data_IF_798363932043
#
_entry.id   IF_798363932043
#
_cell.length_a   1.000
_cell.length_b   1.000
_cell.length_c   1.000
_cell.angle_alpha   90.00
_cell.angle_beta   90.00
_cell.angle_gamma   90.00
#
_symmetry.space_group_name_H-M   'P 1'
#
loop_
_entity.id
_entity.type
_entity.pdbx_description
1 polymer ?
#
# COMPACT_ATOMS: atom_id res chain seq x y z
N UNK A 1 -23.69 -23.49 15.94
CA UNK A 1 -23.05 -22.39 16.25
C UNK A 1 -21.53 -23.00 15.35
N UNK A 2 -21.36 -22.29 14.25
CA UNK A 2 -20.26 -22.12 13.29
C UNK A 2 -19.47 -21.02 13.81
N UNK A 3 -18.22 -21.07 14.42
CA UNK A 3 -16.97 -20.03 15.22
C UNK A 3 -16.28 -20.12 13.61
N UNK A 4 -16.45 -18.42 13.36
CA UNK A 4 -15.09 -17.98 12.49
C UNK A 4 -13.67 -18.40 12.19
N UNK A 5 -13.40 -19.37 12.93
CA UNK A 5 -11.95 -20.19 13.39
C UNK A 5 -11.94 -21.16 12.81
N UNK A 6 -13.05 -21.60 12.17
CA UNK A 6 -13.87 -22.73 11.46
C UNK A 6 -13.61 -22.66 10.37
N UNK A 7 -14.00 -21.42 9.79
CA UNK A 7 -14.77 -21.38 8.47
C UNK A 7 -13.24 -20.76 7.19
N UNK A 8 -13.74 -20.89 6.18
CA UNK A 8 -12.28 -20.28 5.34
C UNK A 8 -12.28 -19.52 5.48
N UNK A 9 -10.75 -18.67 5.50
CA UNK A 9 -10.26 -18.01 5.45
C UNK A 9 -10.71 -16.84 4.82
N UNK A 10 -10.86 -15.69 4.37
CA UNK A 10 -11.60 -14.34 3.69
C UNK A 10 -9.85 -13.77 3.10
N UNK A 11 -9.79 -13.65 1.60
CA UNK A 11 -9.03 -13.10 1.30
C UNK A 11 -9.14 -11.43 1.20
N UNK A 12 -9.89 -10.72 1.41
CA UNK A 12 -10.23 -9.22 2.09
C UNK A 12 -11.13 -9.35 3.43
N UNK A 13 -10.81 -9.29 4.55
CA UNK A 13 -11.42 -9.61 5.68
C UNK A 13 -12.20 -8.14 6.05
N UNK A 14 -11.82 -6.69 5.50
CA UNK A 14 -12.51 -5.55 5.46
C UNK A 14 -13.79 -5.71 5.19
N UNK A 15 -14.26 -6.16 4.12
CA UNK A 15 -15.61 -6.46 3.42
C UNK A 15 -16.72 -7.12 4.33
N UNK A 16 -15.98 -7.79 4.94
CA UNK A 16 -16.75 -8.90 6.00
C UNK A 16 -17.08 -10.29 4.97
N UNK A 17 -17.94 -11.36 5.83
CA UNK A 17 -18.17 -12.47 5.61
C UNK A 17 -19.30 -12.07 4.99
N UNK A 18 -20.39 -11.33 4.81
CA UNK A 18 -21.50 -11.75 4.42
C UNK A 18 -20.99 -10.73 2.67
N UNK A 19 -20.28 -10.33 2.35
CA UNK A 19 -19.95 -9.92 0.82
C UNK A 19 -19.00 -11.24 0.32
N UNK A 20 -18.55 -11.73 1.30
CA UNK A 20 -17.66 -12.90 1.13
C UNK A 20 -18.67 -13.87 0.48
N UNK A 21 -19.95 -14.04 1.10
CA UNK A 21 -20.62 -15.43 0.49
C UNK A 21 -21.57 -14.70 -0.51
N UNK A 22 -21.78 -13.47 -0.30
CA UNK A 22 -22.60 -12.91 -2.16
C UNK A 22 -21.81 -13.32 -3.42
N UNK A 23 -20.09 -13.59 -2.74
CA UNK A 23 -19.25 -13.59 -4.05
C UNK A 23 -19.62 -15.00 -4.36
N UNK A 24 -19.20 -16.25 -3.15
CA UNK A 24 -19.11 -17.30 -3.38
C UNK A 24 -20.82 -17.69 -4.12
N UNK A 25 -22.05 -16.89 -4.00
CA UNK A 25 -23.06 -17.09 -4.58
C UNK A 25 -23.06 -16.89 -6.26
N UNK A 26 -22.22 -15.79 -6.25
CA UNK A 26 -22.56 -15.34 -7.91
C UNK A 26 -21.39 -16.02 -8.47
N UNK A 27 -20.12 -17.14 -7.86
CA UNK A 27 -20.11 -18.26 -8.87
C UNK A 27 -20.63 -19.01 -8.99
N UNK A 28 -21.75 -19.96 -8.22
CA UNK A 28 -23.21 -20.45 -8.06
C UNK A 28 -23.48 -20.13 -9.32
N UNK A 29 -23.90 -18.94 -9.94
CA UNK A 29 -25.00 -18.55 -10.97
C UNK A 29 -24.63 -19.04 -12.27
N UNK A 30 -25.20 -19.85 -12.78
CA UNK A 30 -24.42 -20.43 -14.32
C UNK A 30 -25.43 -19.42 -15.51
N UNK A 31 -26.27 -18.83 -15.08
CA UNK A 31 -26.83 -17.45 -16.12
C UNK A 31 -25.58 -16.26 -16.33
N UNK A 32 -24.68 -16.01 -17.19
CA UNK A 32 -23.62 -14.89 -17.56
C UNK A 32 -24.58 -13.27 -16.85
N UNK A 33 -25.77 -13.19 -17.51
CA UNK A 33 -26.62 -12.32 -17.65
C UNK A 33 -27.18 -11.88 -15.69
N UNK A 34 -27.59 -13.01 -15.11
CA UNK A 34 -27.44 -12.88 -13.92
C UNK A 34 -26.65 -12.86 -13.03
N UNK A 35 -25.30 -13.29 -13.24
CA UNK A 35 -23.86 -13.18 -12.53
C UNK A 35 -23.08 -12.26 -12.63
N UNK A 36 -24.05 -11.21 -13.77
CA UNK A 36 -23.34 -9.51 -14.20
C UNK A 36 -23.68 -8.49 -13.04
N UNK A 37 -25.41 -9.20 -13.34
CA UNK A 37 -26.18 -8.18 -12.22
C UNK A 37 -25.70 -8.15 -11.16
N UNK A 38 -25.75 -9.79 -10.50
CA UNK A 38 -25.08 -9.72 -9.39
C UNK A 38 -23.81 -9.40 -8.66
N UNK A 39 -23.09 -9.36 -9.60
CA UNK A 39 -21.33 -8.94 -9.24
C UNK A 39 -21.41 -7.00 -9.67
N UNK A 40 -22.37 -6.58 -10.27
CA UNK A 40 -22.77 -4.90 -10.28
C UNK A 40 -23.31 -4.97 -8.79
N UNK A 41 -24.50 -5.59 -8.27
CA UNK A 41 -24.88 -5.09 -7.15
C UNK A 41 -23.88 -5.56 -5.60
N UNK A 42 -22.93 -6.56 -5.78
CA UNK A 42 -22.13 -6.63 -5.07
C UNK A 42 -20.86 -5.05 -4.99
N UNK A 43 -20.42 -4.75 -6.15
CA UNK A 43 -20.10 -3.72 -6.14
C UNK A 43 -20.42 -2.29 -5.90
N UNK A 44 -21.69 -2.35 -5.81
CA UNK A 44 -22.56 -0.97 -5.48
C UNK A 44 -22.82 -1.29 -3.53
N UNK A 45 -22.85 -2.35 -3.15
CA UNK A 45 -22.93 -3.12 -1.93
C UNK A 45 -21.18 -2.01 -0.97
N UNK A 46 -20.41 -2.91 -1.69
CA UNK A 46 -19.27 -2.63 -1.54
C UNK A 46 -18.87 -1.09 -1.33
N UNK A 47 -18.94 -0.04 -2.47
CA UNK A 47 -18.75 1.01 -2.69
C UNK A 47 -19.56 2.14 -1.22
N UNK A 48 -20.58 1.63 -0.67
CA UNK A 48 -21.98 2.59 -0.17
C UNK A 48 -20.91 1.94 1.79
N UNK A 49 -19.81 0.78 1.33
CA UNK A 49 -19.25 0.92 3.19
C UNK A 49 -18.32 1.88 2.87
N UNK A 50 -18.10 2.29 2.44
CA UNK A 50 -16.67 3.42 2.37
C UNK A 50 -17.01 4.53 1.68
N UNK A 51 -18.11 5.00 1.94
CA UNK A 51 -18.61 6.76 1.28
C UNK A 51 -17.91 7.57 1.17
N UNK A 52 -16.85 7.68 2.09
CA UNK A 52 -15.63 9.24 1.88
C UNK A 52 -14.62 8.67 1.06
N UNK A 53 -14.81 7.14 0.73
CA UNK A 53 -13.75 7.76 -1.06
C UNK A 53 -14.61 7.01 -2.12
N UNK A 54 -15.90 7.91 -1.60
CA UNK A 54 -16.44 7.90 -3.31
C UNK A 54 -16.21 9.05 -4.07
N UNK A 55 -15.91 9.30 -4.06
CA UNK A 55 -15.44 11.15 -4.37
C UNK A 55 -14.00 10.44 -5.61
N UNK A 56 -13.33 9.62 -5.17
CA UNK A 56 -11.59 9.25 -5.36
C UNK A 56 -12.12 8.40 -6.91
N UNK A 57 -11.57 9.17 -7.85
CA UNK A 57 -11.79 8.17 -9.07
C UNK A 57 -11.45 7.12 -9.25
N UNK A 58 -10.29 6.60 -8.64
CA UNK A 58 -9.69 5.65 -9.23
C UNK A 58 -10.52 4.52 -8.22
N UNK A 59 -11.22 4.49 -7.05
CA UNK A 59 -12.12 3.98 -6.20
C UNK A 59 -12.78 2.86 -7.03
N UNK A 60 -13.31 3.19 -7.82
CA UNK A 60 -14.23 2.18 -8.36
C UNK A 60 -13.07 1.03 -9.27
N UNK A 61 -12.24 1.17 -9.89
CA UNK A 61 -11.35 0.39 -10.36
C UNK A 61 -11.01 -0.72 -9.40
N UNK A 62 -10.51 -0.20 -7.76
CA UNK A 62 -10.15 -1.24 -7.20
C UNK A 62 -11.19 -2.28 -6.90
N UNK A 63 -12.70 -1.46 -6.46
CA UNK A 63 -13.77 -2.16 -6.21
C UNK A 63 -13.62 -3.38 -7.30
N UNK A 64 -13.83 -3.33 -8.18
CA UNK A 64 -13.53 -4.53 -9.37
C UNK A 64 -12.38 -5.10 -9.04
N UNK A 65 -11.28 -4.89 -8.88
CA UNK A 65 -9.93 -5.16 -8.52
C UNK A 65 -10.20 -6.47 -7.33
N UNK A 66 -10.66 -5.89 -6.38
CA UNK A 66 -11.13 -6.31 -5.30
C UNK A 66 -12.47 -7.50 -5.35
N UNK A 67 -13.36 -7.54 -5.81
CA UNK A 67 -13.88 -8.86 -6.22
C UNK A 67 -13.58 -10.12 -7.18
N UNK A 68 -12.46 -9.53 -7.96
CA UNK A 68 -11.74 -10.28 -8.77
C UNK A 68 -10.75 -11.55 -8.23
N UNK A 69 -10.32 -10.69 -6.91
CA UNK A 69 -9.42 -11.41 -5.78
C UNK A 69 -10.26 -12.08 -4.82
N UNK A 70 -11.44 -11.55 -4.71
CA UNK A 70 -12.50 -12.50 -3.86
C UNK A 70 -12.81 -13.54 -4.25
N UNK A 71 -13.08 -13.54 -5.69
CA UNK A 71 -13.52 -14.74 -6.27
C UNK A 71 -12.36 -15.73 -6.63
N UNK A 72 -11.16 -15.36 -6.24
CA UNK A 72 -10.18 -15.94 -6.67
C UNK A 72 -9.48 -15.92 -8.94
N UNK A 73 -10.33 -14.96 -9.30
CA UNK A 73 -10.21 -14.94 -10.54
C UNK A 73 -11.15 -15.87 -11.35
N UNK A 74 -12.09 -16.25 -10.76
CA UNK A 74 -12.77 -17.68 -11.56
C UNK A 74 -14.24 -17.10 -11.83
N UNK A 75 -14.49 -15.55 -11.80
CA UNK A 75 -15.56 -15.18 -12.03
C UNK A 75 -15.53 -14.55 -13.38
N UNK A 76 -16.51 -15.06 -14.24
CA UNK A 76 -16.81 -14.98 -15.72
C UNK A 76 -17.90 -13.82 -16.13
N UNK A 77 -17.58 -12.13 -15.95
CA UNK A 77 -18.02 -11.28 -16.05
C UNK A 77 -17.58 -10.56 -16.96
N UNK A 78 -18.28 -9.48 -17.19
CA UNK A 78 -17.58 -8.50 -18.11
C UNK A 78 -17.13 -7.52 -17.41
N UNK A 79 -15.65 -7.24 -16.88
CA UNK A 79 -15.09 -5.98 -15.84
C UNK A 79 -15.16 -4.91 -16.91
N UNK A 80 -15.43 -3.59 -16.51
CA UNK A 80 -15.23 -2.02 -17.02
C UNK A 80 -14.24 -2.00 -17.18
N UNK A 81 -12.93 -2.59 -16.49
CA UNK A 81 -11.62 -1.85 -16.49
C UNK A 81 -10.69 -3.26 -16.54
N UNK A 82 -9.55 -3.19 -16.73
CA UNK A 82 -8.47 -3.88 -16.78
C UNK A 82 -8.10 -4.52 -15.17
N UNK A 83 -8.44 -6.00 -14.82
CA UNK A 83 -8.26 -6.18 -13.65
C UNK A 83 -6.80 -6.42 -13.39
N UNK A 84 -6.20 -6.40 -12.30
CA UNK A 84 -4.97 -7.47 -11.62
C UNK A 84 -4.83 -8.55 -11.84
N UNK A 85 -3.54 -8.77 -12.79
CA UNK A 85 -3.51 -10.70 -13.09
C UNK A 85 -3.05 -11.30 -11.30
N UNK A 86 -3.51 -12.15 -11.79
CA UNK A 86 -3.18 -13.33 -10.48
C UNK A 86 -1.43 -13.16 -10.22
N UNK A 87 -0.66 -13.12 -11.19
CA UNK A 87 0.42 -13.12 -11.37
C UNK A 87 1.22 -11.78 -10.58
N UNK A 88 0.73 -11.17 -10.68
CA UNK A 88 1.31 -9.36 -9.96
C UNK A 88 1.04 -9.68 -8.62
N UNK A 89 -0.53 -10.34 -7.58
CA UNK A 89 0.16 -10.41 -6.75
C UNK A 89 0.86 -11.15 -5.78
N UNK A 90 1.17 -12.44 -6.38
CA UNK A 90 2.25 -12.88 -5.72
C UNK A 90 3.40 -12.40 -5.74
N UNK A 91 3.92 -11.54 -6.44
CA UNK A 91 5.51 -10.62 -6.45
C UNK A 91 5.81 -10.27 -5.29
N UNK A 92 6.82 -11.11 -4.74
CA UNK A 92 7.36 -10.53 -3.36
C UNK A 92 8.26 -9.25 -3.99
N UNK A 93 8.48 -7.84 -3.23
CA UNK A 93 9.38 -6.99 -3.38
C UNK A 93 10.36 -7.16 -3.08
N UNK A 94 11.74 -7.14 -3.90
CA UNK A 94 12.78 -7.08 -3.36
C UNK A 94 13.52 -6.62 -2.35
N UNK A 95 14.18 -7.52 -1.90
CA UNK A 95 14.66 -7.43 -0.24
C UNK A 95 15.68 -6.22 -0.77
N UNK A 96 15.76 -4.92 0.31
CA UNK A 96 16.07 -4.23 0.50
C UNK A 96 17.28 -4.44 1.31
N UNK A 97 18.77 -4.32 0.94
CA UNK A 97 20.09 -4.72 1.39
C UNK A 97 20.13 -3.54 2.49
N UNK A 98 20.23 -4.04 3.54
CA UNK A 98 20.96 -3.40 4.65
C UNK A 98 22.26 -2.05 4.28
N UNK A 99 22.34 -1.22 4.38
CA UNK A 99 23.20 -0.17 4.32
C UNK A 99 24.06 -1.01 5.21
N UNK A 100 25.16 -1.51 4.57
CA UNK A 100 26.63 -2.41 5.31
C UNK A 100 27.80 -1.51 5.54
N UNK A 101 27.63 0.00 5.26
CA UNK A 101 28.46 1.05 5.56
C UNK A 101 28.36 1.33 6.66
N UNK A 102 29.84 1.61 7.12
CA UNK A 102 30.22 1.80 8.60
C UNK A 102 30.02 2.89 8.77
N UNK A 103 29.22 3.84 9.81
CA UNK A 103 28.87 5.02 9.88
C UNK A 103 30.36 5.67 10.96
N UNK A 104 30.78 6.17 11.04
CA UNK A 104 32.04 7.05 11.85
C UNK A 104 30.95 7.17 13.12
N UNK A 105 29.89 8.36 12.80
CA UNK A 105 29.62 8.87 14.07
C UNK A 105 28.24 8.85 13.78
N UNK A 106 27.45 7.43 14.19
CA UNK A 106 26.37 7.19 14.54
C UNK A 106 25.26 7.75 14.95
N UNK A 107 25.55 8.94 15.96
CA UNK A 107 24.49 9.75 16.58
C UNK A 107 24.00 11.10 15.40
N UNK A 108 24.80 10.98 14.36
CA UNK A 108 23.76 11.63 13.66
C UNK A 108 23.34 11.11 12.89
N UNK A 109 23.37 9.65 12.03
CA UNK A 109 22.74 8.85 11.26
C UNK A 109 23.91 8.74 9.82
N UNK A 110 23.06 8.08 9.02
CA UNK A 110 23.82 7.72 7.92
C UNK A 110 23.65 9.17 6.64
N UNK A 111 22.24 9.83 6.61
CA UNK A 111 21.55 10.78 5.90
C UNK A 111 22.45 12.21 6.02
N UNK A 112 23.30 12.14 7.18
CA UNK A 112 24.62 13.51 7.77
C UNK A 112 25.33 12.81 7.11
N UNK A 113 25.88 11.95 7.07
CA UNK A 113 27.45 11.46 6.00
C UNK A 113 26.97 11.74 4.40
N UNK A 114 25.93 11.26 3.95
CA UNK A 114 25.43 11.41 2.84
C UNK A 114 26.03 12.82 2.30
N UNK A 115 24.67 14.10 3.08
CA UNK A 115 24.90 15.23 2.64
C UNK A 115 26.20 15.59 2.67
N UNK A 116 26.92 15.56 3.57
CA UNK A 116 28.32 16.33 3.78
C UNK A 116 29.49 15.80 3.04
N UNK A 117 28.75 13.89 1.62
CA UNK A 117 29.90 14.24 0.78
C UNK A 117 29.22 14.50 -1.12
N UNK A 118 27.97 14.87 -0.64
CA UNK A 118 27.13 15.88 -1.42
C UNK A 118 28.20 17.31 -1.28
N UNK A 119 27.91 17.82 -0.57
CA UNK A 119 28.28 19.10 -0.17
C UNK A 119 29.82 19.24 -0.46
N UNK A 120 30.70 18.19 -0.60
CA UNK A 120 31.96 18.33 -0.77
C UNK A 120 31.88 18.34 -2.38
N UNK A 121 31.08 17.42 -3.02
CA UNK A 121 31.15 17.54 -4.36
C UNK A 121 30.32 18.95 -5.30
N UNK A 122 29.21 19.55 -4.72
CA UNK A 122 29.22 20.77 -4.98
C UNK A 122 30.15 22.13 -5.27
N UNK A 123 29.76 22.58 -6.31
CA UNK A 123 30.58 24.03 -6.75
C UNK A 123 30.63 24.84 -5.67
N UNK A 124 31.67 25.59 -5.77
CA UNK A 124 31.81 26.79 -4.99
C UNK A 124 30.56 28.17 -5.29
N UNK A 125 29.77 28.19 -4.65
CA UNK A 125 29.03 29.36 -4.82
C UNK A 125 27.85 29.25 -3.37
N UNK A 126 27.05 30.69 -3.05
CA UNK A 126 25.76 30.60 -2.50
C UNK A 126 25.35 28.67 -1.88
N UNK A 127 25.20 28.37 -3.08
CA UNK A 127 24.15 26.59 -2.60
C UNK A 127 24.71 25.91 -1.97
N UNK A 128 26.41 25.95 -1.94
CA UNK A 128 27.25 25.16 -1.20
C UNK A 128 27.53 25.72 0.59
N UNK A 129 27.29 27.53 0.74
CA UNK A 129 27.06 27.54 1.66
C UNK A 129 25.96 27.65 2.50
N UNK A 130 24.45 27.61 1.58
CA UNK A 130 23.40 27.18 2.29
C UNK A 130 23.18 25.61 2.95
N UNK A 131 23.83 24.97 1.97
CA UNK A 131 24.05 23.76 2.05
C UNK A 131 24.80 23.43 3.68
N UNK A 132 26.30 23.97 3.50
CA UNK A 132 26.62 23.89 4.52
C UNK A 132 26.08 24.30 6.04
N UNK A 133 25.55 25.55 6.14
CA UNK A 133 24.84 26.12 6.99
C UNK A 133 23.88 25.12 7.76
N UNK A 134 22.78 24.57 6.37
CA UNK A 134 21.38 23.61 7.34
C UNK A 134 22.43 22.03 7.68
N UNK A 135 23.31 21.69 7.30
CA UNK A 135 24.02 20.20 7.90
C UNK A 135 24.58 20.86 9.28
N UNK A 136 25.09 21.98 9.29
CA UNK A 136 25.94 22.23 10.86
C UNK A 136 24.54 22.57 11.56
N UNK A 137 23.34 23.26 11.19
CA UNK A 137 22.38 23.44 12.30
C UNK A 137 21.75 21.82 12.50
N UNK A 138 21.33 21.46 11.95
CA UNK A 138 21.01 20.04 12.30
C UNK A 138 22.16 18.90 12.69
N UNK A 139 22.92 19.36 12.81
CA UNK A 139 23.94 18.60 13.73
C UNK A 139 24.23 19.28 14.55
N UNK A 140 24.01 20.65 15.26
CA UNK A 140 23.16 20.97 16.48
C UNK A 140 22.67 20.92 17.20
N UNK A 141 21.38 20.27 16.55
CA UNK A 141 20.19 20.19 16.58
C UNK A 141 20.12 18.91 17.44
N UNK A 142 20.88 17.75 16.49
CA UNK A 142 21.14 16.34 17.23
C UNK A 142 21.67 16.46 18.48
N UNK A 143 22.63 17.07 18.76
CA UNK A 143 23.54 17.27 19.89
C UNK A 143 22.23 17.97 20.90
N UNK A 144 21.72 18.77 20.51
CA UNK A 144 20.87 19.21 22.11
C UNK A 144 19.84 18.14 22.57
N UNK A 145 19.24 17.57 21.43
CA UNK A 145 18.46 16.42 21.97
C UNK A 145 18.76 15.26 22.66
N UNK A 146 20.36 15.34 22.62
CA UNK A 146 20.88 14.19 23.58
C UNK A 146 21.14 14.59 24.67
N UNK A 147 21.51 15.72 25.03
CA UNK A 147 21.84 16.61 26.24
C UNK A 147 20.32 16.59 27.05
N UNK A 148 19.36 17.17 27.04
CA UNK A 148 18.59 17.00 27.51
C UNK A 148 17.63 15.32 28.53
N UNK A 149 18.55 14.37 27.58
CA UNK A 149 18.19 12.90 28.21
C UNK A 149 18.89 12.33 28.86
N UNK A 150 19.96 13.45 30.10
CA UNK A 150 21.01 12.76 30.96
C UNK A 150 20.13 12.96 31.94
#
# INVERSE_FOLDING_TARGET
MQYNTQQKRMPLPEYGRSIQNMVDYALTIQDRAERQRCANTIINIMGNMFPHLRDVPDFKHKLWDHLAIMSGFELDIDYPYEIIRKDNLVTRPDHIPYSTARMRYRHYGHTLEVLIKKAIEFPEGNEKRNLIALICNHMKNCLLYTSDAA
#
